data_IF_610110424826
#
_entry.id   IF_610110424826
#
_cell.length_a   1.000
_cell.length_b   1.000
_cell.length_c   1.000
_cell.angle_alpha   90.00
_cell.angle_beta   90.00
_cell.angle_gamma   90.00
#
_symmetry.space_group_name_H-M   'P 1'
#
loop_
_entity.id
_entity.type
_entity.pdbx_description
1 polymer ?
#
# COMPACT_ATOMS: atom_id res chain seq x y z
N UNK A 1 3.72 -5.37 -20.04
CA UNK A 1 4.00 -4.75 -18.41
C UNK A 1 2.82 -5.12 -17.50
N UNK A 2 2.95 -4.57 -16.03
CA UNK A 2 2.01 -5.17 -15.31
C UNK A 2 2.17 -6.60 -14.93
N UNK A 3 1.02 -7.27 -14.43
CA UNK A 3 1.37 -8.69 -14.37
C UNK A 3 1.56 -9.34 -15.45
N UNK A 4 1.41 -9.14 -16.46
CA UNK A 4 1.97 -9.94 -17.52
C UNK A 4 3.17 -10.08 -17.91
N UNK A 5 3.77 -9.20 -17.41
CA UNK A 5 5.60 -8.74 -17.88
C UNK A 5 6.14 -9.56 -16.25
N UNK A 6 5.35 -9.00 -15.19
CA UNK A 6 6.32 -9.62 -14.11
C UNK A 6 6.01 -11.06 -14.07
N UNK A 7 5.23 -11.88 -15.15
CA UNK A 7 4.82 -13.31 -14.85
C UNK A 7 5.32 -14.05 -16.09
N UNK A 8 5.82 -13.20 -16.96
CA UNK A 8 6.05 -13.57 -18.37
C UNK A 8 6.75 -14.87 -18.54
N UNK A 9 7.71 -15.76 -17.48
CA UNK A 9 8.23 -16.11 -17.67
C UNK A 9 7.74 -17.70 -17.30
N UNK A 10 6.36 -17.41 -16.55
CA UNK A 10 5.73 -18.46 -16.23
C UNK A 10 4.87 -18.93 -17.10
N UNK A 11 3.89 -17.44 -17.72
CA UNK A 11 3.30 -17.49 -19.14
C UNK A 11 4.02 -17.76 -20.65
N UNK A 12 5.22 -17.23 -20.35
CA UNK A 12 6.01 -18.23 -21.70
C UNK A 12 6.20 -19.39 -21.91
N UNK A 13 5.83 -20.06 -22.81
CA UNK A 13 6.23 -21.69 -23.60
C UNK A 13 7.68 -21.46 -23.90
N UNK A 14 8.14 -22.59 -24.15
CA UNK A 14 8.82 -22.85 -25.21
C UNK A 14 8.60 -23.05 -26.96
N UNK A 15 9.14 -22.52 -27.53
CA UNK A 15 8.64 -22.41 -29.09
C UNK A 15 9.13 -24.07 -29.16
N UNK A 16 8.00 -24.83 -30.48
CA UNK A 16 8.45 -26.13 -30.86
C UNK A 16 9.36 -25.19 -32.42
N UNK A 17 10.34 -26.41 -32.81
CA UNK A 17 10.84 -26.32 -34.51
C UNK A 17 10.26 -27.35 -34.78
N UNK A 18 10.47 -27.17 -36.47
CA UNK A 18 10.40 -28.20 -37.42
C UNK A 18 11.39 -28.19 -39.08
N UNK A 19 12.39 -28.68 -38.15
CA UNK A 19 13.74 -28.69 -39.54
C UNK A 19 13.34 -29.32 -40.90
N UNK A 20 13.68 -29.22 -41.88
CA UNK A 20 12.76 -30.10 -42.93
C UNK A 20 13.78 -29.89 -44.17
N UNK A 21 13.69 -30.74 -45.17
CA UNK A 21 15.18 -30.36 -46.13
C UNK A 21 14.05 -30.13 -47.69
N UNK A 22 14.55 -29.07 -48.11
CA UNK A 22 14.28 -28.39 -49.23
C UNK A 22 15.17 -28.71 -50.71
N UNK A 23 14.47 -28.72 -51.98
CA UNK A 23 15.18 -28.35 -52.94
C UNK A 23 16.05 -26.84 -53.13
N UNK A 24 16.53 -26.62 -53.93
CA UNK A 24 17.15 -25.21 -54.54
C UNK A 24 16.19 -24.26 -54.54
N UNK A 25 14.83 -24.59 -54.74
CA UNK A 25 13.74 -23.58 -55.32
C UNK A 25 13.14 -23.15 -54.00
N UNK A 26 13.25 -23.95 -52.55
CA UNK A 26 12.66 -23.67 -51.44
C UNK A 26 11.42 -24.74 -51.12
N UNK A 27 11.61 -25.79 -52.18
CA UNK A 27 9.98 -26.55 -51.72
C UNK A 27 10.45 -28.18 -50.92
N UNK A 28 9.89 -28.21 -50.05
CA UNK A 28 9.92 -29.21 -49.16
C UNK A 28 10.25 -30.66 -49.81
N UNK A 29 10.95 -31.49 -49.54
CA UNK A 29 11.69 -32.93 -50.31
C UNK A 29 10.45 -34.40 -49.80
N UNK A 30 10.18 -34.23 -50.75
CA UNK A 30 8.48 -35.50 -50.48
C UNK A 30 9.53 -36.85 -49.68
N UNK A 31 8.91 -37.26 -48.95
CA UNK A 31 9.23 -38.68 -48.59
C UNK A 31 10.59 -38.30 -47.23
N UNK A 32 11.37 -37.53 -46.88
CA UNK A 32 12.42 -37.01 -46.10
C UNK A 32 11.74 -36.97 -45.02
N UNK A 33 12.05 -37.16 -43.65
CA UNK A 33 11.75 -37.33 -42.10
C UNK A 33 11.88 -35.70 -41.86
N UNK A 34 10.88 -35.47 -41.14
CA UNK A 34 11.27 -33.97 -40.34
C UNK A 34 11.97 -33.91 -39.30
N UNK A 35 12.85 -33.52 -38.56
CA UNK A 35 12.97 -33.31 -37.27
C UNK A 35 12.14 -32.39 -36.40
N UNK A 36 11.63 -32.71 -35.58
CA UNK A 36 10.14 -31.99 -34.60
C UNK A 36 10.51 -31.82 -33.12
N UNK A 37 10.85 -30.58 -33.08
CA UNK A 37 11.12 -30.66 -31.61
C UNK A 37 9.55 -29.34 -31.16
N UNK A 38 8.81 -30.22 -30.23
CA UNK A 38 7.04 -30.29 -29.51
C UNK A 38 7.28 -28.56 -28.57
N UNK A 39 6.60 -27.80 -29.46
CA UNK A 39 5.94 -26.65 -28.60
C UNK A 39 5.66 -27.22 -26.64
N UNK A 40 6.65 -26.26 -26.03
CA UNK A 40 5.86 -27.00 -24.64
C UNK A 40 4.92 -25.46 -24.13
N UNK A 41 3.71 -25.67 -23.82
CA UNK A 41 2.84 -24.52 -23.47
C UNK A 41 3.54 -23.67 -22.27
N UNK A 42 3.30 -22.84 -21.95
CA UNK A 42 3.38 -21.82 -20.55
C UNK A 42 2.60 -22.16 -19.23
N UNK A 43 2.45 -22.01 -18.20
CA UNK A 43 1.77 -21.91 -17.14
C UNK A 43 0.37 -21.47 -17.19
N UNK A 44 -0.76 -21.83 -16.15
CA UNK A 44 -1.27 -21.29 -16.31
C UNK A 44 -1.22 -20.15 -14.97
N UNK A 45 -1.79 -19.20 -14.55
CA UNK A 45 -1.71 -18.17 -13.25
C UNK A 45 -2.92 -18.04 -12.62
N UNK A 46 -3.58 -17.87 -11.56
CA UNK A 46 -4.51 -17.94 -10.91
C UNK A 46 -4.13 -16.17 -10.09
N UNK A 47 -4.90 -15.41 -10.08
CA UNK A 47 -5.04 -14.40 -9.40
C UNK A 47 -5.64 -14.32 -8.32
N UNK A 48 -5.80 -13.41 -7.35
CA UNK A 48 -6.70 -13.31 -6.32
C UNK A 48 -8.21 -12.12 -6.39
N UNK A 49 -7.78 -11.50 -7.49
CA UNK A 49 -8.76 -10.46 -7.71
C UNK A 49 -10.06 -11.21 -7.99
N UNK A 50 -10.79 -10.41 -7.64
CA UNK A 50 -12.69 -10.53 -7.61
C UNK A 50 -13.22 -9.41 -9.07
N UNK A 51 -13.42 -10.41 -10.48
CA UNK A 51 -13.91 -9.17 -11.11
C UNK A 51 -15.07 -8.09 -10.86
N UNK A 52 -16.32 -9.03 -10.14
CA UNK A 52 -16.92 -7.77 -9.40
C UNK A 52 -16.74 -6.64 -8.69
N UNK A 53 -15.42 -6.82 -7.67
CA UNK A 53 -14.76 -6.24 -6.89
C UNK A 53 -14.12 -4.92 -7.25
N UNK A 54 -13.40 -5.49 -8.68
CA UNK A 54 -12.58 -4.71 -9.06
C UNK A 54 -13.30 -3.50 -9.78
N UNK A 55 -14.68 -4.04 -10.65
CA UNK A 55 -15.62 -2.90 -11.62
C UNK A 55 -16.23 -2.16 -10.61
N UNK A 56 -16.74 -2.92 -9.39
CA UNK A 56 -17.08 -1.68 -8.61
C UNK A 56 -16.17 -0.49 -8.13
N UNK A 57 -15.10 -1.18 -7.47
CA UNK A 57 -13.78 -0.01 -7.37
C UNK A 57 -13.70 1.01 -8.36
N UNK A 58 -13.56 0.58 -9.70
CA UNK A 58 -12.86 1.20 -11.23
C UNK A 58 -14.25 2.16 -10.80
N UNK A 59 -15.49 2.39 -11.15
CA UNK A 59 -16.84 2.93 -11.09
C UNK A 59 -16.86 3.80 -9.75
N UNK A 60 -16.33 3.47 -8.97
CA UNK A 60 -16.00 4.65 -7.20
C UNK A 60 -15.26 5.57 -7.82
N UNK A 61 -13.92 5.15 -7.88
CA UNK A 61 -12.85 6.11 -8.42
C UNK A 61 -13.32 7.03 -9.86
N UNK A 62 -13.62 6.26 -10.93
CA UNK A 62 -14.08 7.10 -11.63
C UNK A 62 -15.20 8.49 -11.40
N UNK A 63 -15.78 7.77 -10.20
CA UNK A 63 -17.08 8.83 -10.05
C UNK A 63 -16.53 10.18 -9.03
N UNK A 64 -15.66 9.32 -8.02
CA UNK A 64 -15.33 10.35 -7.10
C UNK A 64 -14.12 11.49 -7.98
N UNK A 65 -13.49 10.88 -8.67
CA UNK A 65 -12.55 11.75 -9.79
C UNK A 65 -13.64 12.74 -10.57
N UNK A 66 -14.34 12.32 -11.14
CA UNK A 66 -15.49 13.62 -11.38
C UNK A 66 -16.36 14.34 -10.74
N UNK A 67 -16.77 14.28 -9.45
CA UNK A 67 -17.64 14.51 -8.63
C UNK A 67 -16.59 15.80 -7.64
N UNK A 68 -14.88 15.41 -7.19
CA UNK A 68 -14.39 15.92 -7.06
C UNK A 68 -13.09 16.85 -7.45
N UNK A 69 -13.24 16.90 -8.71
CA UNK A 69 -11.99 17.40 -9.63
C UNK A 69 -10.64 16.63 -9.52
N UNK A 70 -10.86 15.38 -9.19
CA UNK A 70 -9.51 15.35 -8.62
C UNK A 70 -8.43 14.39 -9.62
N UNK A 71 -7.30 14.80 -9.82
CA UNK A 71 -6.39 14.81 -10.83
C UNK A 71 -5.80 13.00 -10.95
N UNK A 72 -6.05 12.31 -10.03
CA UNK A 72 -6.26 11.18 -10.10
C UNK A 72 -6.70 10.31 -8.67
N UNK A 73 -7.64 9.31 -8.67
CA UNK A 73 -7.65 8.51 -7.55
C UNK A 73 -7.68 7.05 -7.48
N UNK A 74 -7.12 6.27 -6.63
CA UNK A 74 -6.45 4.80 -6.46
C UNK A 74 -6.78 4.27 -5.85
N UNK A 75 -7.31 3.21 -5.16
CA UNK A 75 -7.44 2.57 -4.60
C UNK A 75 -7.47 1.00 -4.66
N UNK A 76 -7.08 -0.10 -3.43
CA UNK A 76 -7.64 -1.21 -3.75
C UNK A 76 -8.15 -1.99 -2.37
N UNK A 77 -8.97 -3.07 -2.36
CA UNK A 77 -9.59 -3.76 -1.66
C UNK A 77 -8.65 -4.84 -1.05
N UNK A 78 -8.66 -5.33 0.19
CA UNK A 78 -7.72 -6.45 0.44
C UNK A 78 -8.41 -7.35 1.43
N UNK A 79 -8.82 -8.42 1.36
CA UNK A 79 -9.67 -9.26 2.56
C UNK A 79 -9.02 -9.65 3.74
N UNK A 80 -9.06 -9.23 4.49
CA UNK A 80 -8.35 -8.87 6.00
C UNK A 80 -7.59 -10.14 6.52
N UNK A 81 -8.77 -10.98 6.37
CA UNK A 81 -8.56 -12.48 7.32
C UNK A 81 -7.61 -13.03 6.45
N UNK A 82 -7.26 -12.96 5.24
CA UNK A 82 -6.48 -13.90 4.48
C UNK A 82 -4.91 -12.65 3.60
N UNK A 83 -5.25 -11.29 3.55
CA UNK A 83 -4.06 -10.50 2.97
C UNK A 83 -4.13 -10.82 1.57
N UNK A 84 -5.43 -11.42 0.71
CA UNK A 84 -5.12 -11.32 -0.62
C UNK A 84 -6.21 -9.94 -0.84
N UNK A 85 -5.68 -9.43 -2.14
CA UNK A 85 -5.92 -8.10 -2.98
C UNK A 85 -7.04 -8.69 -3.94
N UNK A 86 -8.11 -8.05 -3.48
CA UNK A 86 -9.47 -8.93 -4.50
C UNK A 86 -9.25 -7.26 -5.26
N UNK A 87 -9.11 -6.32 -5.34
CA UNK A 87 -8.92 -5.45 -6.22
C UNK A 87 -7.73 -4.46 -6.06
N UNK A 88 -7.55 -3.54 -7.35
CA UNK A 88 -6.56 -2.93 -7.53
C UNK A 88 -6.51 -2.11 -8.41
N UNK A 89 -6.54 -0.43 -8.52
CA UNK A 89 -6.67 0.29 -9.99
C UNK A 89 -6.51 2.20 -9.25
N UNK A 90 -6.66 2.60 -10.38
CA UNK A 90 -6.86 4.15 -10.69
C UNK A 90 -7.07 4.87 -11.26
N UNK A 91 -8.07 5.63 -11.25
CA UNK A 91 -9.10 6.68 -12.23
C UNK A 91 -8.18 6.55 -13.60
N UNK A 92 -6.77 7.38 -13.32
CA UNK A 92 -5.87 7.72 -14.67
C UNK A 92 -5.79 6.06 -15.10
N UNK A 93 -6.48 5.17 -15.98
CA UNK A 93 -5.68 4.06 -16.60
C UNK A 93 -5.69 4.21 -17.94
N UNK A 94 -5.30 3.02 -18.77
CA UNK A 94 -4.91 3.17 -20.29
C UNK A 94 -6.12 1.65 -20.61
N UNK A 95 -6.40 1.90 -21.77
CA UNK A 95 -7.03 0.53 -22.84
C UNK A 95 -5.37 -0.11 -23.22
N UNK A 96 -4.80 -1.28 -22.69
CA UNK A 96 -4.07 -1.90 -23.12
C UNK A 96 -4.19 -2.76 -24.60
N UNK A 97 -5.76 -2.18 -24.96
CA UNK A 97 -5.60 -3.08 -26.61
C UNK A 97 -5.85 -1.92 -27.57
N UNK A 98 -5.82 -0.50 -26.83
CA UNK A 98 -5.52 0.92 -27.56
C UNK A 98 -3.99 1.24 -28.53
N UNK A 99 -3.13 0.51 -26.99
CA UNK A 99 -1.82 1.17 -27.29
C UNK A 99 -1.20 2.50 -27.00
N UNK A 100 -2.00 2.77 -27.23
CA UNK A 100 -1.66 4.44 -26.61
C UNK A 100 -1.65 4.86 -25.48
N UNK A 101 -0.40 4.15 -24.98
CA UNK A 101 0.17 4.57 -23.54
C UNK A 101 0.95 5.16 -23.29
N UNK A 102 0.14 7.13 -22.81
CA UNK A 102 1.35 7.94 -22.38
C UNK A 102 1.93 7.91 -21.26
N UNK A 103 1.06 7.07 -19.89
CA UNK A 103 1.56 6.80 -18.71
C UNK A 103 1.40 5.03 -17.94
N UNK A 104 2.76 5.00 -17.76
CA UNK A 104 2.46 4.01 -17.09
C UNK A 104 2.75 3.54 -15.05
N UNK A 105 2.39 4.70 -14.81
CA UNK A 105 2.67 5.21 -13.30
C UNK A 105 1.44 4.70 -12.66
N UNK A 106 2.08 3.41 -11.95
CA UNK A 106 0.63 2.76 -11.14
C UNK A 106 0.91 3.78 -9.69
N UNK A 107 0.14 5.00 -9.41
CA UNK A 107 0.05 5.67 -8.44
C UNK A 107 0.26 5.30 -6.98
N UNK A 108 -0.85 4.28 -6.68
CA UNK A 108 -0.96 3.51 -5.29
C UNK A 108 0.49 2.77 -5.10
N UNK A 109 0.93 2.34 -6.24
CA UNK A 109 2.30 1.52 -5.53
C UNK A 109 3.93 2.09 -5.69
N UNK A 110 3.65 3.69 -6.49
CA UNK A 110 4.94 4.40 -7.10
C UNK A 110 5.13 5.19 -6.34
N UNK A 111 3.96 6.11 -6.17
CA UNK A 111 3.76 7.31 -6.03
C UNK A 111 3.94 7.60 -4.82
N UNK A 112 4.73 8.31 -3.61
CA UNK A 112 4.55 8.65 -2.33
C UNK A 112 3.77 9.70 -1.91
N UNK A 113 3.13 9.43 -1.27
CA UNK A 113 2.06 10.58 -0.51
C UNK A 113 2.34 11.05 1.03
N UNK A 114 1.68 11.74 1.34
CA UNK A 114 1.19 11.90 3.07
C UNK A 114 0.05 11.02 3.63
N UNK A 115 0.39 9.88 4.01
CA UNK A 115 -0.89 9.50 4.64
C UNK A 115 -1.64 9.76 5.72
N UNK A 116 -1.20 10.66 6.37
CA UNK A 116 -1.77 11.48 7.99
C UNK A 116 -2.32 10.53 8.81
N UNK A 117 -3.35 10.82 9.33
CA UNK A 117 -4.10 9.96 10.15
C UNK A 117 -4.49 8.53 10.39
N UNK A 118 -4.49 7.66 8.87
CA UNK A 118 -4.17 6.79 8.84
C UNK A 118 -3.21 5.59 9.37
N UNK A 119 -1.90 6.71 9.24
CA UNK A 119 -0.81 5.83 9.88
C UNK A 119 -0.96 5.67 11.74
N UNK A 120 -2.09 6.43 12.07
CA UNK A 120 -2.25 6.41 13.61
C UNK A 120 -2.81 5.15 14.25
N UNK A 121 -3.89 4.55 13.19
CA UNK A 121 -4.13 3.08 13.91
C UNK A 121 -2.97 2.00 13.68
N UNK A 122 -1.77 2.01 13.08
CA UNK A 122 -0.35 1.44 13.48
C UNK A 122 -0.09 1.56 15.00
N UNK A 123 0.45 2.94 15.31
CA UNK A 123 0.62 2.75 16.61
C UNK A 123 -0.43 2.86 17.85
N UNK A 124 -1.85 2.69 17.62
CA UNK A 124 -2.79 1.62 18.75
C UNK A 124 -2.33 0.32 18.44
N UNK A 125 -2.27 0.18 17.39
CA UNK A 125 -2.17 -1.51 16.96
C UNK A 125 -1.23 -2.12 17.85
N UNK A 126 0.07 -0.86 17.62
CA UNK A 126 1.90 -1.76 18.45
C UNK A 126 1.26 -0.82 20.18
N UNK A 127 0.49 -0.36 20.78
CA UNK A 127 0.52 -0.07 22.36
C UNK A 127 -0.33 -1.17 22.58
N UNK A 128 -1.53 -1.75 22.01
CA UNK A 128 -2.63 -2.85 22.27
C UNK A 128 -1.32 -4.11 22.03
N UNK A 129 -0.70 -4.07 21.38
CA UNK A 129 -0.13 -5.59 21.10
C UNK A 129 1.19 -5.79 22.33
N UNK A 130 1.38 -4.39 22.82
CA UNK A 130 2.56 -4.28 23.92
C UNK A 130 2.01 -4.42 25.34
N UNK A 131 0.59 -4.73 25.16
CA UNK A 131 -0.45 -4.71 26.43
C UNK A 131 -0.12 -3.43 27.43
N UNK A 132 0.22 -2.60 26.78
CA UNK A 132 0.39 -1.11 27.71
C UNK A 132 -0.77 -0.18 27.26
N UNK A 133 -1.83 -0.61 26.51
CA UNK A 133 -3.05 0.28 25.85
C UNK A 133 -4.44 0.13 27.07
N UNK A 134 -4.46 1.38 27.90
CA UNK A 134 -5.40 1.58 28.82
C UNK A 134 -6.37 2.38 27.90
N UNK A 135 -7.48 2.36 26.56
CA UNK A 135 -8.58 3.17 26.33
C UNK A 135 -9.22 3.94 27.58
N UNK A 136 -9.38 3.89 28.16
CA UNK A 136 -9.76 5.12 29.30
C UNK A 136 -8.81 5.31 30.25
N UNK A 137 -7.68 5.81 30.00
CA UNK A 137 -6.61 6.69 30.76
C UNK A 137 -6.77 7.77 30.07
N UNK A 138 -6.61 8.69 30.91
CA UNK A 138 -6.90 10.23 30.55
C UNK A 138 -5.87 10.61 29.89
N UNK A 139 -5.63 11.62 29.07
CA UNK A 139 -4.44 12.44 28.68
C UNK A 139 -5.07 13.92 28.22
N UNK A 140 -4.20 15.17 28.16
CA UNK A 140 -4.60 16.19 27.29
C UNK A 140 -4.80 15.90 25.76
N UNK A 141 -6.27 16.50 25.55
CA UNK A 141 -6.47 16.39 24.19
C UNK A 141 -6.48 17.32 23.64
N UNK A 142 -5.56 18.43 23.97
CA UNK A 142 -5.70 19.96 22.80
C UNK A 142 -4.28 19.59 22.42
N UNK A 143 -2.85 19.03 23.04
CA UNK A 143 -1.74 19.59 22.50
C UNK A 143 -0.85 18.49 23.26
N UNK A 144 0.21 18.03 22.53
CA UNK A 144 1.48 17.34 22.99
C UNK A 144 2.35 18.07 22.62
N UNK A 145 3.23 18.11 23.56
CA UNK A 145 4.49 19.04 23.60
C UNK A 145 5.76 18.12 23.89
N UNK A 146 6.96 17.89 23.37
CA UNK A 146 7.80 17.04 23.06
C UNK A 146 9.17 17.63 23.74
N UNK A 147 10.01 17.58 24.69
CA UNK A 147 11.04 17.27 24.85
C UNK A 147 12.35 16.78 25.31
N UNK A 148 13.20 17.03 25.49
CA UNK A 148 14.29 15.98 26.21
C UNK A 148 14.71 16.60 27.87
N UNK A 149 15.05 15.17 28.61
CA UNK A 149 16.03 15.51 29.61
C UNK A 149 16.88 14.89 29.33
N UNK A 150 17.95 15.67 31.18
CA UNK A 150 19.25 15.75 30.33
C UNK A 150 19.72 14.66 30.43
N UNK A 151 19.32 13.87 30.14
CA UNK A 151 19.93 12.40 29.67
C UNK A 151 19.78 12.31 28.04
N UNK A 152 18.89 13.17 27.25
CA UNK A 152 18.54 13.42 25.96
C UNK A 152 17.43 12.44 26.07
N UNK A 153 16.55 12.05 26.99
CA UNK A 153 15.49 10.88 26.70
C UNK A 153 14.39 11.85 26.22
N UNK A 154 13.45 11.59 25.42
CA UNK A 154 12.02 12.00 25.18
C UNK A 154 11.20 12.01 26.12
N UNK A 155 10.73 13.35 26.24
CA UNK A 155 9.72 13.63 27.35
C UNK A 155 8.75 14.63 26.94
N UNK A 156 7.34 14.56 27.66
CA UNK A 156 6.51 15.60 27.67
C UNK A 156 7.22 16.69 28.20
N UNK A 157 7.17 17.79 27.88
CA UNK A 157 7.27 19.47 28.19
C UNK A 157 6.46 20.10 28.17
N UNK A 158 6.52 21.70 28.57
CA UNK A 158 5.69 22.68 28.63
C UNK A 158 6.14 23.17 27.21
N UNK A 159 4.97 24.36 27.14
CA UNK A 159 5.21 24.71 25.48
C UNK A 159 6.49 25.66 25.93
N UNK A 160 6.80 25.70 27.29
CA UNK A 160 7.86 26.94 27.31
C UNK A 160 9.11 26.14 27.44
N UNK A 161 9.23 25.16 27.31
CA UNK A 161 10.65 24.55 27.66
C UNK A 161 10.64 23.43 26.74
N UNK A 162 9.66 23.50 25.37
CA UNK A 162 9.31 21.76 24.29
C UNK A 162 10.42 22.51 23.22
N UNK A 163 10.90 21.52 22.54
CA UNK A 163 11.65 21.17 21.14
C UNK A 163 10.62 21.35 20.19
N UNK A 164 9.15 21.29 20.26
CA UNK A 164 8.19 21.51 19.39
C UNK A 164 6.65 20.63 20.13
N UNK A 165 5.57 21.29 19.50
CA UNK A 165 4.14 20.80 19.98
C UNK A 165 3.52 20.00 18.67
N UNK A 166 2.75 19.25 18.83
CA UNK A 166 1.94 18.96 18.14
C UNK A 166 0.20 19.35 18.27
N UNK A 167 -0.08 19.72 17.41
CA UNK A 167 -1.31 20.21 17.68
C UNK A 167 -2.35 19.28 16.96
N UNK A 168 -3.80 19.07 17.50
CA UNK A 168 -4.86 18.98 16.65
C UNK A 168 -5.34 19.48 15.75
N UNK A 169 -5.74 19.03 14.31
CA UNK A 169 -6.36 20.05 13.37
C UNK A 169 -7.44 21.13 13.38
N UNK A 170 -7.03 22.08 13.20
CA UNK A 170 -7.90 23.36 13.25
C UNK A 170 -7.46 23.92 14.43
N UNK A 171 -6.84 23.19 15.72
CA UNK A 171 -6.25 23.54 17.36
C UNK A 171 -7.64 23.66 17.62
N UNK A 172 -8.69 22.69 17.69
CA UNK A 172 -9.83 22.50 18.52
C UNK A 172 -9.69 22.01 19.68
N UNK A 173 -9.63 22.89 20.69
CA UNK A 173 -9.35 22.43 21.89
C UNK A 173 -10.75 21.36 22.78
N UNK A 174 -9.97 20.22 23.35
CA UNK A 174 -10.95 19.01 23.69
C UNK A 174 -10.56 18.84 25.68
N UNK A 175 -9.86 19.57 25.80
CA UNK A 175 -9.47 19.33 27.28
C UNK A 175 -9.18 18.03 27.71
N UNK A 176 -9.30 17.59 28.94
CA UNK A 176 -8.88 16.16 28.78
C UNK A 176 -9.55 15.34 28.22
N UNK A 177 -9.02 14.12 27.85
CA UNK A 177 -9.93 12.74 26.71
C UNK A 177 -9.08 11.62 27.16
N UNK A 178 -9.91 10.36 27.13
CA UNK A 178 -9.32 9.05 26.95
C UNK A 178 -8.56 8.75 25.78
N UNK A 179 -8.08 7.73 25.63
CA UNK A 179 -6.93 7.25 24.53
C UNK A 179 -8.42 6.88 23.26
N UNK A 180 -9.19 6.19 24.12
CA UNK A 180 -10.01 5.16 22.59
C UNK A 180 -11.22 7.12 22.23
N UNK A 181 -11.16 8.13 23.23
CA UNK A 181 -12.24 9.52 22.59
C UNK A 181 -10.66 10.15 21.49
N UNK A 182 -9.19 10.10 21.98
CA UNK A 182 -8.22 10.02 21.28
C UNK A 182 -8.31 9.90 19.85
N UNK A 183 -9.00 8.26 19.71
CA UNK A 183 -8.66 7.64 18.27
C UNK A 183 -9.82 8.04 17.30
N UNK A 184 -11.29 8.09 18.15
CA UNK A 184 -12.35 8.03 17.88
C UNK A 184 -12.28 9.75 16.79
N UNK A 185 -11.49 11.13 17.43
CA UNK A 185 -11.68 12.54 16.78
C UNK A 185 -10.29 12.20 16.10
N UNK A 186 -9.36 11.29 16.31
CA UNK A 186 -8.33 11.32 15.65
C UNK A 186 -7.31 12.02 15.71
N UNK A 187 -7.28 12.35 17.39
CA UNK A 187 -6.28 13.92 18.06
C UNK A 187 -4.81 13.22 18.07
N UNK A 188 -4.06 14.73 17.36
CA UNK A 188 -2.29 14.30 17.35
C UNK A 188 -1.74 14.36 18.67
N UNK A 189 -2.62 15.17 19.44
CA UNK A 189 -2.09 15.35 20.88
C UNK A 189 -2.34 13.56 21.40
N UNK A 190 -3.16 13.19 21.28
CA UNK A 190 -3.21 11.81 22.06
C UNK A 190 -2.24 10.69 21.32
N UNK A 191 -2.26 10.77 19.96
CA UNK A 191 -1.32 10.06 19.30
C UNK A 191 0.04 9.96 19.69
N UNK A 192 0.69 11.37 19.97
CA UNK A 192 1.84 11.91 20.67
C UNK A 192 1.92 11.45 21.86
N UNK A 193 1.31 11.45 22.66
CA UNK A 193 1.01 10.73 24.03
C UNK A 193 1.26 9.35 23.87
N UNK A 194 0.43 8.51 23.10
CA UNK A 194 0.87 6.86 23.28
C UNK A 194 2.33 6.35 22.43
N UNK A 195 2.47 7.39 21.48
CA UNK A 195 3.69 7.40 20.64
C UNK A 195 5.22 7.51 21.88
N UNK A 196 4.87 8.13 22.35
CA UNK A 196 5.82 8.81 23.56
C UNK A 196 6.13 8.14 25.07
N UNK A 197 5.11 8.22 25.60
CA UNK A 197 4.23 7.77 26.89
C UNK A 197 4.62 6.36 26.79
N UNK A 198 3.37 6.16 26.47
CA UNK A 198 3.08 4.44 26.29
C UNK A 198 3.62 3.63 25.83
N UNK A 199 4.35 3.07 24.41
CA UNK A 199 5.07 2.64 23.85
C UNK A 199 6.75 3.32 23.41
N UNK A 200 6.94 4.17 23.40
CA UNK A 200 8.60 4.51 23.05
C UNK A 200 8.32 4.79 21.29
N UNK A 201 9.11 5.55 21.04
CA UNK A 201 9.52 6.10 19.24
C UNK A 201 10.33 4.71 18.97
N UNK A 202 11.11 3.88 19.73
CA UNK A 202 11.99 3.24 19.02
C UNK A 202 10.60 1.69 19.08
N UNK A 203 10.03 1.67 19.68
CA UNK A 203 9.20 0.75 19.65
C UNK A 203 8.09 1.18 18.68
N UNK A 204 7.35 2.16 18.14
CA UNK A 204 6.97 2.06 17.50
C UNK A 204 7.59 2.22 15.86
N UNK A 205 8.55 2.40 15.89
CA UNK A 205 9.36 2.14 14.29
C UNK A 205 9.57 0.76 14.31
N UNK A 206 9.92 0.46 15.68
CA UNK A 206 10.16 -1.46 15.06
C UNK A 206 9.10 -1.82 14.63
N UNK A 207 7.41 -1.57 15.38
CA UNK A 207 6.30 -2.06 14.81
C UNK A 207 5.67 -1.60 13.00
N UNK A 208 6.22 -0.35 12.92
CA UNK A 208 6.16 0.42 11.28
C UNK A 208 6.83 -0.53 10.19
N UNK A 209 7.92 -1.05 11.23
CA UNK A 209 8.45 -2.44 10.33
C UNK A 209 8.16 -3.37 10.05
N UNK A 210 7.71 -4.10 11.04
CA UNK A 210 6.94 -5.61 11.42
C UNK A 210 6.04 -5.00 10.36
N UNK A 211 5.31 -3.99 9.90
CA UNK A 211 4.26 -3.98 9.63
C UNK A 211 4.75 -3.73 7.94
N UNK A 212 5.91 -3.47 7.50
CA UNK A 212 6.37 -3.93 6.22
C UNK A 212 6.46 -2.39 5.79
N UNK A 213 6.39 -1.49 6.31
CA UNK A 213 6.87 0.15 6.20
C UNK A 213 8.64 0.06 5.95
N UNK A 214 8.99 0.87 5.04
CA UNK A 214 10.35 1.02 4.81
C UNK A 214 10.66 -0.20 4.02
N UNK A 215 10.17 -1.13 3.49
CA UNK A 215 10.67 -2.18 2.52
C UNK A 215 10.93 -1.26 1.56
N UNK A 216 11.24 -2.06 0.19
CA UNK A 216 11.64 -1.68 -1.13
C UNK A 216 10.38 -2.56 -2.04
N UNK A 217 9.44 -1.80 -2.60
CA UNK A 217 8.75 -2.28 -3.27
C UNK A 217 8.48 -2.68 -4.52
#
# INVERSE_FOLDING_TARGET
MGLELYLNSYLSGTNGSRTYQTDKDGYRLPGMKDEVVSAVNGDDVYLTLDTSIQQTLEQSMIMTQSQFGAYNVWGGVMEIKTGKVLAWGQSNSFDPNVREITDYTNTGAQVPYEPGSTLKTFTWAAAINEGKYNGSELTNGNSYCYGTDSQNNPIRATADNSLGCVYNAYRYQYGSVDFDTGLIYSLNSVTGTIQNEVITPDTNLEYLRKFGFFNDV
#
